data_IF_048270158877
#
_entry.id   IF_048270158877
#
_cell.length_a   1.000
_cell.length_b   1.000
_cell.length_c   1.000
_cell.angle_alpha   90.00
_cell.angle_beta   90.00
_cell.angle_gamma   90.00
#
_symmetry.space_group_name_H-M   'P 1'
#
loop_
_entity.id
_entity.type
_entity.pdbx_description
1 polymer ?
#
# COMPACT_ATOMS: atom_id res chain seq x y z
N UNK A 1 -4.70 -18.89 -6.08
CA UNK A 1 -4.69 -20.73 -6.68
C UNK A 1 -5.11 -20.36 -8.48
N UNK A 2 -4.24 -20.85 -8.52
CA UNK A 2 -4.42 -20.52 -10.22
C UNK A 2 -4.80 -22.41 -10.34
N UNK A 3 -5.71 -23.32 -10.26
CA UNK A 3 -6.18 -24.74 -10.20
C UNK A 3 -6.40 -24.84 -11.78
N UNK A 4 -5.14 -25.56 -12.03
CA UNK A 4 -5.60 -26.27 -13.72
C UNK A 4 -5.70 -25.39 -14.94
N UNK A 5 -4.76 -24.60 -15.71
CA UNK A 5 -4.65 -24.32 -16.62
C UNK A 5 -5.21 -24.00 -17.50
N UNK A 6 -6.37 -24.20 -17.51
CA UNK A 6 -7.28 -24.14 -18.71
C UNK A 6 -8.66 -22.94 -18.28
N UNK A 7 -8.23 -21.71 -18.07
CA UNK A 7 -9.05 -20.60 -18.33
C UNK A 7 -9.14 -20.08 -19.92
N UNK A 8 -10.20 -20.78 -20.58
CA UNK A 8 -9.82 -20.14 -22.35
C UNK A 8 -10.06 -18.79 -22.57
N UNK A 9 -10.20 -18.12 -21.41
CA UNK A 9 -10.67 -16.75 -21.49
C UNK A 9 -9.42 -15.49 -20.91
N UNK A 10 -8.09 -16.21 -20.65
CA UNK A 10 -7.44 -15.09 -20.54
C UNK A 10 -6.03 -16.01 -21.18
N UNK A 11 -5.49 -14.80 -21.67
CA UNK A 11 -4.24 -14.86 -22.48
C UNK A 11 -2.95 -13.94 -21.78
N UNK A 12 -2.14 -14.90 -21.40
CA UNK A 12 -0.63 -14.29 -20.60
C UNK A 12 -0.35 -13.06 -21.66
N UNK A 13 0.08 -12.03 -21.66
CA UNK A 13 0.55 -11.45 -22.59
C UNK A 13 2.31 -11.34 -22.37
N UNK A 14 3.03 -10.85 -20.69
CA UNK A 14 3.78 -11.07 -20.35
C UNK A 14 4.06 -11.17 -18.75
N UNK A 15 5.35 -11.70 -18.73
CA UNK A 15 5.76 -11.52 -16.96
C UNK A 15 6.80 -10.38 -16.15
N UNK A 16 6.89 -10.06 -15.41
CA UNK A 16 8.01 -8.83 -14.99
C UNK A 16 8.18 -9.68 -13.79
N UNK A 17 9.82 -10.10 -13.93
CA UNK A 17 10.45 -10.66 -13.07
C UNK A 17 11.19 -9.35 -11.49
N UNK A 18 10.56 -8.94 -10.56
CA UNK A 18 11.41 -7.92 -9.00
C UNK A 18 11.50 -8.40 -8.42
N UNK A 19 12.96 -7.77 -7.80
CA UNK A 19 13.34 -7.91 -6.71
C UNK A 19 13.44 -6.81 -5.79
N UNK A 20 12.32 -7.21 -4.55
CA UNK A 20 12.48 -6.35 -3.10
C UNK A 20 12.82 -7.05 -1.56
N UNK A 21 14.72 -6.24 -1.86
CA UNK A 21 15.32 -6.77 -0.22
C UNK A 21 15.42 -7.81 -0.93
N UNK A 22 15.69 -9.35 -0.35
CA UNK A 22 15.85 -10.18 -0.59
C UNK A 22 14.92 -11.41 -1.21
N UNK A 23 13.32 -10.69 -1.29
CA UNK A 23 12.05 -11.40 -2.10
C UNK A 23 12.38 -11.21 -3.56
N UNK A 24 11.77 -12.64 -4.25
CA UNK A 24 11.56 -12.46 -6.06
C UNK A 24 9.79 -12.48 -5.72
N UNK A 25 9.65 -11.72 -6.92
CA UNK A 25 8.24 -11.22 -7.55
C UNK A 25 8.36 -11.57 -8.63
N UNK A 26 7.26 -12.48 -9.18
CA UNK A 26 6.65 -12.39 -10.56
C UNK A 26 5.21 -11.95 -10.93
N UNK A 27 5.30 -10.97 -11.74
CA UNK A 27 3.72 -10.40 -11.68
C UNK A 27 3.36 -10.29 -13.21
N UNK A 28 2.36 -11.08 -13.58
CA UNK A 28 1.32 -11.79 -14.69
C UNK A 28 0.77 -10.33 -15.34
N UNK A 29 1.11 -10.37 -16.87
CA UNK A 29 -0.04 -9.31 -17.47
C UNK A 29 -0.87 -10.38 -18.15
N UNK A 30 -2.28 -10.63 -17.81
CA UNK A 30 -3.31 -10.91 -18.56
C UNK A 30 -4.13 -10.15 -19.07
N UNK A 31 -4.68 -10.52 -20.58
CA UNK A 31 -5.77 -10.14 -21.32
C UNK A 31 -6.81 -11.07 -21.12
N UNK A 32 -7.93 -10.31 -20.76
CA UNK A 32 -9.35 -11.15 -20.46
C UNK A 32 -10.27 -10.81 -21.38
N UNK A 33 -10.50 -11.86 -22.08
CA UNK A 33 -11.62 -12.14 -23.61
C UNK A 33 -12.97 -11.86 -22.97
N UNK A 34 -13.07 -12.14 -21.75
CA UNK A 34 -15.08 -11.56 -21.49
C UNK A 34 -14.37 -11.36 -20.03
N UNK A 35 -15.05 -10.43 -19.32
CA UNK A 35 -15.03 -9.82 -18.01
C UNK A 35 -16.63 -9.69 -17.36
N UNK A 36 -18.08 -10.60 -18.01
CA UNK A 36 -18.82 -10.70 -17.55
C UNK A 36 -18.73 -11.79 -15.68
N UNK A 37 -17.57 -12.09 -15.65
CA UNK A 37 -17.77 -12.71 -14.60
C UNK A 37 -16.80 -11.52 -13.09
N UNK A 38 -16.64 -10.26 -13.67
CA UNK A 38 -16.22 -9.48 -12.74
C UNK A 38 -17.82 -8.45 -12.13
N UNK A 39 -18.61 -9.51 -11.36
CA UNK A 39 -19.46 -8.83 -11.28
C UNK A 39 -19.34 -7.37 -10.06
N UNK A 40 -19.90 -6.44 -10.79
CA UNK A 40 -20.44 -5.29 -10.27
C UNK A 40 -20.63 -4.93 -8.59
N UNK A 41 -20.17 -4.02 -7.28
CA UNK A 41 -20.54 -4.29 -6.20
C UNK A 41 -21.74 -4.24 -6.09
N UNK A 42 -22.50 -5.26 -4.81
CA UNK A 42 -23.52 -5.84 -4.67
C UNK A 42 -24.24 -4.43 -4.20
N UNK A 43 -23.84 -3.53 -3.02
CA UNK A 43 -24.34 -2.15 -2.52
C UNK A 43 -23.85 -1.38 -3.67
N UNK A 44 -25.35 -0.39 -3.92
CA UNK A 44 -25.13 1.07 -5.17
C UNK A 44 -25.08 2.15 -4.43
N UNK A 45 -25.22 2.12 -3.16
CA UNK A 45 -24.78 3.69 -2.58
C UNK A 45 -23.66 4.44 -2.83
N UNK A 46 -23.77 5.30 -2.62
CA UNK A 46 -22.35 6.80 -2.39
C UNK A 46 -22.11 6.37 -1.01
N UNK A 47 -20.96 6.91 -0.98
CA UNK A 47 -20.24 7.41 0.10
C UNK A 47 -19.14 8.36 -0.20
N UNK A 48 -19.74 9.22 0.98
CA UNK A 48 -18.25 10.30 0.87
C UNK A 48 -17.09 9.73 2.12
N UNK A 49 -15.79 10.00 1.29
CA UNK A 49 -14.48 9.56 2.36
C UNK A 49 -13.78 10.58 2.75
N UNK A 50 -13.53 10.96 3.94
CA UNK A 50 -12.96 11.75 4.54
C UNK A 50 -11.44 11.13 4.75
N UNK A 51 -10.57 11.28 4.93
CA UNK A 51 -8.88 10.96 5.25
C UNK A 51 -8.09 11.80 5.94
N UNK A 52 -8.16 11.01 7.10
CA UNK A 52 -7.52 11.56 8.31
C UNK A 52 -5.70 10.77 8.53
N UNK A 53 -5.52 12.08 9.63
CA UNK A 53 -3.95 10.92 10.15
C UNK A 53 -4.80 10.36 11.76
N UNK A 54 -5.35 10.34 12.56
CA UNK A 54 -5.52 9.79 13.55
C UNK A 54 -6.13 8.49 13.12
N UNK A 55 -7.46 8.62 12.33
CA UNK A 55 -8.57 7.54 11.64
C UNK A 55 -8.17 7.96 9.91
N UNK A 56 -7.32 6.52 9.48
CA UNK A 56 -7.36 6.80 8.05
C UNK A 56 -8.15 7.21 6.83
N UNK A 57 -9.52 6.50 7.37
CA UNK A 57 -10.73 6.73 6.97
C UNK A 57 -12.15 7.18 7.78
N UNK A 58 -12.49 7.80 7.23
CA UNK A 58 -13.81 7.78 7.95
C UNK A 58 -14.78 7.62 7.49
N UNK A 59 -16.03 6.96 6.65
CA UNK A 59 -16.80 7.27 6.14
C UNK A 59 -18.46 8.18 6.07
N UNK A 60 -18.81 8.75 5.43
CA UNK A 60 -20.00 8.83 5.73
C UNK A 60 -21.07 8.62 6.30
N UNK A 61 -21.29 6.86 6.10
CA UNK A 61 -22.01 6.23 6.53
C UNK A 61 -21.55 5.91 7.96
N UNK A 62 -20.60 6.75 8.84
CA UNK A 62 -20.18 5.83 10.40
C UNK A 62 -18.93 4.93 10.23
N UNK A 63 -18.37 3.99 8.91
CA UNK A 63 -17.84 3.79 9.08
C UNK A 63 -16.14 4.43 8.97
N UNK A 64 -15.33 4.14 10.35
CA UNK A 64 -14.26 4.68 10.63
C UNK A 64 -12.84 3.41 10.41
N UNK A 65 -11.92 3.67 9.62
CA UNK A 65 -10.62 2.87 9.79
C UNK A 65 -9.66 3.53 10.51
N UNK A 66 -9.12 3.09 11.52
CA UNK A 66 -7.62 3.35 12.45
C UNK A 66 -6.66 3.39 11.14
N UNK A 67 -5.70 4.20 11.11
CA UNK A 67 -4.23 4.32 10.71
C UNK A 67 -3.47 3.22 11.25
N UNK A 68 -2.56 1.87 10.97
CA UNK A 68 -1.80 1.11 11.54
C UNK A 68 -0.62 1.93 11.77
N UNK A 69 0.19 3.09 11.06
CA UNK A 69 1.13 3.75 11.84
C UNK A 69 2.48 2.79 11.76
N UNK A 70 2.71 2.23 10.84
CA UNK A 70 3.72 1.26 11.37
C UNK A 70 5.13 1.90 11.06
N UNK A 71 5.24 3.16 10.57
CA UNK A 71 6.81 4.29 10.90
C UNK A 71 6.53 4.37 11.92
N UNK A 72 5.61 4.66 12.29
CA UNK A 72 5.69 5.24 13.79
C UNK A 72 6.03 4.10 15.25
N UNK A 73 5.91 2.67 14.59
CA UNK A 73 6.38 1.93 15.33
C UNK A 73 7.51 1.17 15.61
N UNK A 74 7.98 1.61 14.16
CA UNK A 74 9.68 0.75 13.98
C UNK A 74 10.29 2.08 14.41
N UNK A 75 10.10 2.96 14.20
CA UNK A 75 11.49 4.06 13.96
C UNK A 75 12.44 4.42 14.82
N UNK A 76 12.27 3.75 15.89
CA UNK A 76 13.32 3.65 17.15
C UNK A 76 14.32 2.87 16.27
N UNK A 77 13.79 1.47 15.89
CA UNK A 77 14.43 0.49 15.66
C UNK A 77 15.05 0.86 14.16
N UNK A 78 14.69 1.63 13.36
CA UNK A 78 15.10 2.18 12.33
C UNK A 78 16.07 3.11 12.31
N UNK A 79 16.19 4.02 13.78
CA UNK A 79 17.35 5.44 14.26
C UNK A 79 18.07 4.15 14.54
N UNK A 80 18.30 3.03 15.44
CA UNK A 80 19.36 2.60 15.80
C UNK A 80 19.95 1.99 14.31
N UNK A 81 19.32 1.77 13.83
CA UNK A 81 20.19 0.57 13.03
C UNK A 81 20.85 1.04 11.79
N UNK A 82 20.33 2.34 11.50
CA UNK A 82 20.88 3.44 10.56
C UNK A 82 22.25 4.14 11.55
N UNK A 83 21.94 4.42 12.40
CA UNK A 83 22.89 4.74 12.96
C UNK A 83 24.29 3.62 13.50
N UNK A 84 24.05 2.59 13.21
CA UNK A 84 25.36 1.47 13.67
C UNK A 84 25.64 1.55 12.01
N UNK A 85 24.58 1.30 11.14
CA UNK A 85 25.76 1.48 9.82
C UNK A 85 26.52 2.69 9.58
N UNK A 86 26.11 3.75 9.60
CA UNK A 86 27.04 4.77 9.39
C UNK A 86 28.01 4.62 10.17
N UNK A 87 28.39 4.12 11.18
CA UNK A 87 29.71 4.02 12.15
C UNK A 87 30.50 2.69 11.87
N UNK A 88 29.72 1.75 10.61
CA UNK A 88 30.45 0.53 10.06
C UNK A 88 31.09 0.98 8.71
N UNK A 89 32.38 0.43 9.10
CA UNK A 89 33.34 0.92 7.71
C UNK A 89 32.58 0.74 6.35
N UNK A 90 33.06 1.58 5.71
CA UNK A 90 32.49 1.36 4.01
C UNK A 90 32.74 0.07 3.15
N UNK A 91 32.32 -0.57 2.43
CA UNK A 91 32.67 -1.49 1.71
C UNK A 91 32.66 -2.89 2.74
N UNK A 92 32.49 -3.16 3.82
CA UNK A 92 32.80 -3.69 4.69
C UNK A 92 31.54 -4.86 4.84
N UNK A 93 31.56 -6.10 5.15
CA UNK A 93 30.41 -7.79 4.77
C UNK A 93 29.49 -6.93 5.84
N UNK A 94 29.48 -6.29 6.98
CA UNK A 94 29.32 -6.26 7.94
C UNK A 94 28.11 -4.91 7.49
N UNK A 95 28.63 -3.64 6.66
CA UNK A 95 27.89 -2.89 6.44
C UNK A 95 26.73 -3.50 5.46
N UNK A 96 27.00 -4.24 4.53
CA UNK A 96 25.94 -4.88 3.83
C UNK A 96 24.91 -6.12 4.32
N UNK A 97 25.35 -6.87 5.33
CA UNK A 97 24.52 -7.25 6.23
C UNK A 97 23.59 -6.27 6.87
N UNK A 98 23.88 -5.02 7.64
CA UNK A 98 22.92 -4.13 8.13
C UNK A 98 22.29 -3.42 6.92
N UNK A 99 22.65 -2.94 5.73
CA UNK A 99 21.67 -3.12 4.73
C UNK A 99 20.77 -3.79 4.05
N UNK A 100 20.99 -4.76 4.26
CA UNK A 100 19.49 -5.98 4.19
C UNK A 100 18.46 -5.84 5.31
N UNK A 101 18.85 -6.02 6.05
CA UNK A 101 18.18 -5.68 7.44
C UNK A 101 17.38 -4.52 7.68
N UNK A 102 17.94 -3.21 7.45
CA UNK A 102 17.53 -1.97 7.34
C UNK A 102 16.30 -2.15 5.87
N UNK A 103 16.61 -2.79 4.90
CA UNK A 103 15.51 -2.78 3.56
C UNK A 103 14.80 -3.80 4.20
N UNK A 104 15.06 -5.08 4.82
CA UNK A 104 13.75 -5.90 5.15
C UNK A 104 12.95 -5.05 6.33
N UNK A 105 13.10 -3.80 6.95
CA UNK A 105 12.05 -3.42 7.94
C UNK A 105 11.43 -2.07 7.14
N UNK A 106 12.20 -1.47 6.57
CA UNK A 106 11.25 -0.84 4.90
C UNK A 106 10.68 -1.86 4.66
N UNK A 107 10.83 -2.97 4.39
CA UNK A 107 9.93 -3.39 3.02
C UNK A 107 8.22 -3.91 4.40
N UNK A 108 8.65 -3.71 5.57
CA UNK A 108 7.56 -4.56 6.07
C UNK A 108 7.04 -3.26 6.53
N UNK A 109 7.68 -2.16 6.76
CA UNK A 109 6.58 -0.98 7.26
C UNK A 109 6.18 -1.15 6.01
N UNK A 110 6.51 -0.83 4.46
CA UNK A 110 5.44 -0.94 3.18
C UNK A 110 3.96 -1.83 3.34
N UNK A 111 4.48 -3.16 3.81
CA UNK A 111 3.87 -4.47 3.79
C UNK A 111 2.56 -4.00 4.90
N UNK A 112 2.47 -3.52 6.01
CA UNK A 112 1.67 -3.23 6.96
C UNK A 112 0.84 -2.07 6.83
N UNK A 113 1.74 -1.20 5.94
CA UNK A 113 0.39 -0.37 5.24
C UNK A 113 -0.76 -0.37 4.07
N UNK A 114 -0.05 -1.11 2.97
CA UNK A 114 -0.07 -1.46 1.77
C UNK A 114 -1.53 -2.74 2.28
N UNK A 115 -0.87 -3.84 3.23
CA UNK A 115 -2.28 -4.53 3.54
C UNK A 115 -3.36 -3.63 4.12
N UNK A 116 -3.30 -2.44 5.14
CA UNK A 116 -4.26 -1.61 5.77
C UNK A 116 -4.98 -0.89 4.45
N UNK A 117 -4.34 -0.36 3.50
CA UNK A 117 -4.84 0.13 2.35
C UNK A 117 -5.21 -0.46 1.65
N UNK A 118 -5.29 -1.68 1.24
CA UNK A 118 -5.77 -2.37 0.14
C UNK A 118 -7.34 -3.29 0.40
N UNK A 119 -6.95 -3.03 2.56
CA UNK A 119 -8.38 -3.92 2.93
C UNK A 119 -9.41 -2.74 3.01
N UNK A 120 -9.01 -1.60 3.30
CA UNK A 120 -10.36 -0.38 3.37
C UNK A 120 -10.67 -0.27 1.96
N UNK A 121 -10.00 0.03 1.38
CA UNK A 121 -10.12 0.17 -0.44
C UNK A 121 -11.06 -0.72 -1.14
N UNK A 122 -10.85 -2.42 -0.50
CA UNK A 122 -11.46 -3.52 -0.87
C UNK A 122 -12.71 -3.47 -0.71
N UNK A 123 -12.63 -2.85 0.94
CA UNK A 123 -14.64 -2.64 1.62
C UNK A 123 -15.00 -0.99 1.00
N UNK A 124 -14.33 -0.69 0.45
CA UNK A 124 -15.39 0.55 -0.24
C UNK A 124 -15.67 0.26 -1.12
N UNK A 125 -14.53 -0.69 -2.28
CA UNK A 125 -15.42 -0.88 -3.96
C UNK A 125 -15.99 -1.70 -3.87
N UNK A 126 -16.34 -2.74 -2.69
CA UNK A 126 -17.18 -3.80 -3.02
C UNK A 126 -18.30 -3.51 -2.47
N UNK A 127 -18.44 -2.46 -1.44
CA UNK A 127 -19.84 -2.20 -0.85
C UNK A 127 -20.71 -1.11 -1.60
N UNK A 128 -19.79 0.07 -2.10
CA UNK A 128 -20.18 1.19 -2.66
C UNK A 128 -20.33 1.22 -4.18
N UNK A 129 -20.97 1.93 -5.00
CA UNK A 129 -21.02 2.13 -6.74
C UNK A 129 -20.23 3.43 -7.01
N UNK A 130 -20.40 4.45 -6.17
CA UNK A 130 -19.84 6.18 -5.86
C UNK A 130 -19.20 6.18 -4.63
N UNK A 131 -17.97 6.46 -5.18
CA UNK A 131 -17.21 7.42 -3.94
C UNK A 131 -16.80 8.80 -4.05
N UNK A 132 -16.90 9.77 -3.27
CA UNK A 132 -16.78 10.99 -3.27
C UNK A 132 -15.57 11.14 -1.93
N UNK A 133 -14.54 11.85 -2.49
CA UNK A 133 -13.58 11.77 -1.74
C UNK A 133 -12.79 13.18 -2.45
N UNK A 134 -12.27 13.50 -1.50
CA UNK A 134 -11.45 15.24 -1.13
C UNK A 134 -10.33 15.11 -2.15
N UNK A 135 -9.58 16.01 -2.87
CA UNK A 135 -8.85 16.03 -4.09
C UNK A 135 -7.41 16.94 -2.83
N UNK A 136 -6.95 15.92 -1.88
CA UNK A 136 -6.20 16.56 -1.46
C UNK A 136 -4.86 17.01 -1.74
N UNK A 137 -4.38 17.99 -1.59
CA UNK A 137 -2.71 18.47 -1.67
C UNK A 137 -1.91 17.98 -1.12
N UNK A 138 -1.72 16.65 -0.85
CA UNK A 138 -0.66 15.46 -0.45
C UNK A 138 0.52 16.40 -0.31
N UNK A 139 1.28 16.49 -1.71
CA UNK A 139 2.68 17.41 -1.78
C UNK A 139 2.78 18.69 -1.08
N UNK A 140 1.63 19.39 -0.94
CA UNK A 140 1.23 20.92 0.15
C UNK A 140 1.67 19.87 1.50
N UNK A 141 1.01 19.35 2.05
CA UNK A 141 0.71 18.69 3.26
C UNK A 141 1.89 18.01 3.79
N UNK A 142 2.68 17.62 2.55
CA UNK A 142 4.31 16.80 3.49
C UNK A 142 5.21 18.27 3.42
N UNK A 143 4.79 19.41 2.72
CA UNK A 143 5.79 20.38 3.47
C UNK A 143 5.73 20.73 5.18
N UNK A 144 4.39 20.69 5.81
CA UNK A 144 4.94 20.79 7.15
C UNK A 144 5.59 20.11 7.43
N UNK A 145 6.69 19.97 8.26
CA UNK A 145 7.58 19.57 9.23
C UNK A 145 6.80 18.50 10.54
N UNK A 146 5.65 19.17 10.79
CA UNK A 146 4.87 18.45 12.28
C UNK A 146 3.88 17.48 11.89
N UNK A 147 3.38 17.55 10.51
CA UNK A 147 2.75 16.49 10.11
C UNK A 147 3.50 15.25 9.31
N UNK A 148 4.13 15.96 8.05
CA UNK A 148 4.70 15.14 7.13
C UNK A 148 4.90 13.63 7.51
N UNK A 149 5.16 13.38 8.61
CA UNK A 149 5.87 11.94 8.82
C UNK A 149 4.47 10.65 8.71
N UNK A 150 3.52 11.82 9.70
CA UNK A 150 2.26 10.91 10.07
C UNK A 150 1.78 10.89 8.83
N UNK A 151 1.74 12.15 7.94
CA UNK A 151 0.81 11.85 6.32
C UNK A 151 1.31 10.97 5.50
N UNK A 152 2.93 11.09 5.28
CA UNK A 152 3.70 9.92 4.50
C UNK A 152 3.15 8.46 5.26
N UNK A 153 2.82 8.50 6.31
CA UNK A 153 2.80 6.81 6.99
C UNK A 153 1.39 6.17 6.94
N UNK A 154 0.53 7.12 5.94
CA UNK A 154 -0.89 6.88 6.03
C UNK A 154 -0.95 6.68 4.68
N UNK A 155 -0.37 7.47 3.94
CA UNK A 155 -0.29 6.94 2.66
C UNK A 155 -1.69 7.13 1.57
N UNK A 156 -1.53 8.71 1.56
CA UNK A 156 -3.12 8.86 0.68
C UNK A 156 -2.88 9.36 -0.55
N UNK A 157 -1.75 9.09 -0.94
CA UNK A 157 -1.23 9.13 -2.31
C UNK A 157 -1.84 7.47 -2.77
N UNK A 158 -1.00 6.57 -2.16
CA UNK A 158 -1.45 5.32 -2.36
C UNK A 158 -3.14 4.93 -2.66
N UNK A 159 -3.76 5.35 -1.19
CA UNK A 159 -5.48 5.17 -1.20
C UNK A 159 -5.87 5.72 -2.46
N UNK A 160 -5.52 6.76 -3.21
CA UNK A 160 -6.14 7.03 -4.23
C UNK A 160 -6.11 6.21 -5.20
N UNK A 161 -4.91 5.86 -5.35
CA UNK A 161 -3.92 5.37 -6.72
C UNK A 161 -4.93 3.69 -6.35
N UNK A 162 -5.33 3.30 -5.52
CA UNK A 162 -5.62 1.90 -5.43
C UNK A 162 -7.20 2.05 -5.47
N UNK A 163 -7.97 3.14 -4.98
CA UNK A 163 -9.59 3.67 -5.24
C UNK A 163 -9.67 3.20 -6.76
N UNK A 164 -8.58 4.39 -7.83
CA UNK A 164 -9.13 4.58 -9.11
C UNK A 164 -9.10 3.23 -9.77
N UNK A 165 -8.55 2.07 -9.56
CA UNK A 165 -8.34 1.05 -10.46
C UNK A 165 -9.31 0.20 -9.89
N UNK A 166 -9.58 0.05 -8.73
CA UNK A 166 -10.87 -0.96 -7.98
C UNK A 166 -12.00 -0.45 -8.47
#
# INVERSE_FOLDING_TARGET
MLRNGKDENAKLLFATISRVADDWYISFQLELQDLKHLTPAKNHGRVGVDLGVKQMVTLSDGHVFEAPKPLGKYLQKLKRLQRKMSRTKAKGSNRAKLGKVIARLHRRIADIRNDALHKVTNFIASNYSTVVIEDLNVKGMLKNHKLARCIADVGFGEFHRQLSYK
#
